data_IF_086196556528
#
_entry.id   IF_086196556528
#
_cell.length_a   1.000
_cell.length_b   1.000
_cell.length_c   1.000
_cell.angle_alpha   90.00
_cell.angle_beta   90.00
_cell.angle_gamma   90.00
#
_symmetry.space_group_name_H-M   'P 1'
#
loop_
_entity.id
_entity.type
_entity.pdbx_description
1 polymer ?
#
# COMPACT_ATOMS: atom_id res chain seq x y z
N UNK A 1 13.80 -16.62 2.86
CA UNK A 1 13.42 -15.51 3.49
C UNK A 1 15.47 -15.61 4.48
N UNK A 2 15.61 -16.74 4.26
CA UNK A 2 17.51 -17.30 3.58
C UNK A 2 17.98 -15.91 3.52
N UNK A 3 17.96 -15.49 2.37
CA UNK A 3 19.04 -13.96 1.99
C UNK A 3 18.67 -13.13 2.91
N UNK A 4 18.00 -12.66 3.71
CA UNK A 4 18.02 -11.88 4.68
C UNK A 4 18.67 -12.39 6.28
N UNK A 5 18.52 -13.45 6.61
CA UNK A 5 19.54 -14.59 7.31
C UNK A 5 20.79 -14.40 7.33
N UNK A 6 21.23 -14.35 5.85
CA UNK A 6 22.31 -14.57 5.23
C UNK A 6 22.93 -13.13 5.49
N UNK A 7 22.61 -12.01 5.44
CA UNK A 7 23.10 -10.55 5.18
C UNK A 7 23.39 -10.80 6.73
N UNK A 8 21.96 -10.85 7.64
CA UNK A 8 22.10 -10.73 9.12
C UNK A 8 23.54 -11.42 9.64
N UNK A 9 23.58 -12.83 9.31
CA UNK A 9 25.01 -13.43 9.83
C UNK A 9 25.98 -12.41 9.59
N UNK A 10 26.40 -12.74 8.12
CA UNK A 10 27.20 -12.27 7.64
C UNK A 10 27.69 -10.75 8.36
N UNK A 11 26.88 -9.80 8.49
CA UNK A 11 26.72 -8.04 9.25
C UNK A 11 27.29 -8.80 11.05
N UNK A 12 27.01 -9.43 11.29
CA UNK A 12 26.98 -10.19 12.97
C UNK A 12 28.27 -10.49 13.11
N UNK A 13 29.23 -11.21 12.06
CA UNK A 13 30.48 -11.86 11.85
C UNK A 13 31.44 -10.75 12.68
N UNK A 14 31.09 -9.35 12.02
CA UNK A 14 31.80 -8.96 12.46
C UNK A 14 33.41 -9.10 11.32
N UNK A 15 33.41 -9.60 10.43
CA UNK A 15 34.31 -9.56 9.28
C UNK A 15 34.67 -8.57 7.99
N UNK A 16 33.39 -7.96 7.67
CA UNK A 16 33.17 -7.45 6.37
C UNK A 16 33.29 -6.08 6.82
N UNK A 17 34.52 -5.00 5.91
CA UNK A 17 34.72 -3.97 5.79
C UNK A 17 33.93 -3.32 5.46
N UNK A 18 33.74 -1.73 6.49
CA UNK A 18 32.68 -0.51 6.12
C UNK A 18 31.93 -0.52 4.88
N UNK A 19 32.32 -0.56 3.35
CA UNK A 19 32.03 -0.48 2.54
C UNK A 19 30.65 -1.52 2.02
N UNK A 20 31.79 -2.44 2.66
CA UNK A 20 30.46 -3.87 2.49
C UNK A 20 29.26 -4.46 3.57
N UNK A 21 29.82 -4.01 4.24
CA UNK A 21 28.38 -3.30 5.50
C UNK A 21 27.26 -2.41 4.79
N UNK A 22 27.86 -1.53 4.02
CA UNK A 22 26.86 -0.60 3.64
C UNK A 22 25.69 -1.52 2.90
N UNK A 23 26.50 -1.44 1.61
CA UNK A 23 26.29 -2.17 0.59
C UNK A 23 24.69 -3.83 1.32
N UNK A 24 25.63 -4.51 1.98
CA UNK A 24 24.73 -5.35 2.82
C UNK A 24 23.73 -4.67 3.59
N UNK A 25 23.62 -3.39 4.28
CA UNK A 25 22.63 -3.07 5.00
C UNK A 25 21.28 -2.83 4.35
N UNK A 26 22.08 -1.73 2.94
CA UNK A 26 21.21 -1.37 1.64
C UNK A 26 20.17 -2.67 1.46
N UNK A 27 21.14 -3.72 1.08
CA UNK A 27 20.07 -4.75 0.42
C UNK A 27 19.31 -5.86 1.65
N UNK A 28 19.59 -5.40 3.07
CA UNK A 28 18.44 -6.27 4.12
C UNK A 28 17.16 -5.16 3.99
N UNK A 29 17.38 -4.09 4.40
CA UNK A 29 16.23 -2.68 3.91
C UNK A 29 15.38 -2.88 3.01
N UNK A 30 16.20 -3.26 1.24
CA UNK A 30 14.93 -3.56 0.43
C UNK A 30 14.48 -5.11 0.69
N UNK A 31 15.01 -5.29 1.20
CA UNK A 31 14.32 -7.06 1.59
C UNK A 31 13.37 -7.14 2.48
N UNK A 32 13.54 -6.33 3.73
CA UNK A 32 12.46 -6.07 4.80
C UNK A 32 10.95 -5.20 4.15
N UNK A 33 11.44 -4.54 3.50
CA UNK A 33 10.35 -3.27 2.37
C UNK A 33 9.35 -4.35 1.82
N UNK A 34 10.19 -5.54 1.00
CA UNK A 34 9.33 -6.42 0.53
C UNK A 34 8.55 -7.21 1.53
N UNK A 35 9.02 -7.81 2.35
CA UNK A 35 8.61 -8.57 3.34
C UNK A 35 7.04 -8.11 3.84
N UNK A 36 7.35 -6.38 4.57
CA UNK A 36 6.29 -6.09 4.76
C UNK A 36 5.55 -5.32 3.89
N UNK A 37 5.38 -5.50 2.56
CA UNK A 37 4.60 -5.14 1.57
C UNK A 37 3.44 -6.59 1.27
N UNK A 38 4.21 -7.77 1.32
CA UNK A 38 3.34 -8.72 1.26
C UNK A 38 2.86 -8.95 2.70
N UNK A 39 3.38 -8.79 3.68
CA UNK A 39 2.45 -9.11 5.03
C UNK A 39 0.85 -8.28 4.91
N UNK A 40 1.22 -6.95 4.50
CA UNK A 40 0.14 -6.15 4.27
C UNK A 40 -0.73 -6.59 3.21
N UNK A 41 -0.44 -7.54 1.74
CA UNK A 41 -0.80 -7.58 1.36
C UNK A 41 -1.84 -9.11 1.61
N UNK A 42 -1.28 -9.59 2.33
CA UNK A 42 -1.64 -10.67 3.30
C UNK A 42 -3.09 -10.62 4.26
N UNK A 43 -2.40 -9.36 5.35
CA UNK A 43 -3.73 -8.64 5.83
C UNK A 43 -4.88 -7.98 5.58
N UNK A 44 -4.69 -7.36 4.14
CA UNK A 44 -5.98 -6.73 3.26
C UNK A 44 -6.59 -8.34 3.18
N UNK A 45 -5.91 -9.19 2.25
CA UNK A 45 -6.82 -10.63 1.50
C UNK A 45 -7.72 -11.19 2.43
N UNK A 46 -6.91 -11.62 3.88
CA UNK A 46 -7.33 -11.98 4.90
C UNK A 46 -9.11 -10.93 5.37
N UNK A 47 -8.27 -9.67 5.43
CA UNK A 47 -9.55 -8.59 6.05
C UNK A 47 -10.61 -9.01 5.28
N UNK A 48 -10.53 -9.02 3.22
CA UNK A 48 -11.59 -8.98 2.09
C UNK A 48 -12.27 -10.53 2.83
N UNK A 49 -11.68 -11.90 2.75
CA UNK A 49 -12.20 -12.94 2.68
C UNK A 49 -12.86 -12.98 4.19
N UNK A 50 -12.83 -12.58 4.79
CA UNK A 50 -13.55 -12.20 6.88
C UNK A 50 -14.91 -11.22 6.58
N UNK A 51 -14.63 -10.53 5.64
CA UNK A 51 -16.00 -9.48 5.10
C UNK A 51 -16.79 -10.77 4.27
N UNK A 52 -16.07 -10.71 3.43
CA UNK A 52 -17.19 -12.03 2.31
C UNK A 52 -18.44 -12.90 3.41
N UNK A 53 -17.55 -13.49 4.13
CA UNK A 53 -17.76 -15.07 4.97
C UNK A 53 -18.66 -13.99 6.35
N UNK A 54 -18.49 -12.96 6.75
CA UNK A 54 -19.43 -12.26 7.54
C UNK A 54 -20.83 -11.55 6.63
N UNK A 55 -20.80 -11.97 5.46
CA UNK A 55 -22.05 -11.68 4.94
C UNK A 55 -22.53 -10.73 4.36
N UNK A 56 -21.28 -9.64 4.75
CA UNK A 56 -21.42 -8.36 4.18
C UNK A 56 -20.16 -7.47 3.18
N UNK A 57 -21.16 -7.09 2.11
CA UNK A 57 -20.17 -6.69 0.81
C UNK A 57 -19.14 -5.60 1.04
N UNK A 58 -18.24 -5.64 0.66
CA UNK A 58 -16.97 -4.32 0.50
C UNK A 58 -17.01 -4.33 -1.21
N UNK A 59 -17.51 -3.34 -1.51
CA UNK A 59 -17.43 -2.67 -3.20
C UNK A 59 -15.98 -1.64 -2.23
N UNK A 60 -14.68 -2.39 -2.84
CA UNK A 60 -13.59 -1.32 -3.30
C UNK A 60 -13.29 -1.07 -5.02
N UNK A 61 -13.99 -0.04 -5.60
CA UNK A 61 -12.99 0.51 -6.60
C UNK A 61 -11.79 0.24 -6.47
N UNK A 62 -11.59 -0.15 -7.28
CA UNK A 62 -10.29 -0.17 -7.84
C UNK A 62 -9.56 1.14 -8.21
N UNK A 63 -9.44 2.21 -7.76
CA UNK A 63 -8.77 3.14 -8.00
C UNK A 63 -6.82 2.78 -9.10
N UNK A 64 -6.87 2.33 -10.03
CA UNK A 64 -6.09 2.68 -11.08
C UNK A 64 -5.66 3.47 -10.98
N UNK A 65 -4.24 3.96 -10.45
CA UNK A 65 -3.57 5.72 -10.64
C UNK A 65 -2.75 5.51 -11.53
N UNK A 66 -2.99 6.73 -12.43
CA UNK A 66 -2.48 6.96 -13.74
C UNK A 66 -1.54 8.37 -12.98
N UNK A 67 0.66 7.63 -12.75
CA UNK A 67 1.39 8.28 -12.66
C UNK A 67 1.04 9.65 -13.72
N UNK A 68 1.60 10.64 -13.01
CA UNK A 68 1.60 12.20 -13.45
C UNK A 68 1.59 13.29 -14.92
N UNK A 69 0.54 14.21 -14.50
CA UNK A 69 0.59 15.05 -15.32
C UNK A 69 -0.54 16.04 -14.91
N UNK A 70 -0.27 17.16 -14.44
CA UNK A 70 -1.25 18.48 -14.00
C UNK A 70 -1.60 19.18 -15.04
N UNK A 71 -2.75 19.99 -14.60
CA UNK A 71 -4.49 20.58 -14.52
C UNK A 71 -4.84 20.94 -15.77
N UNK A 72 -6.62 20.58 -15.78
CA UNK A 72 -7.10 20.96 -16.82
C UNK A 72 -8.75 21.01 -15.91
N UNK A 73 -9.48 22.20 -15.53
CA UNK A 73 -10.79 22.39 -15.48
C UNK A 73 -11.94 22.11 -15.91
N UNK A 74 -12.27 21.09 -15.40
CA UNK A 74 -13.97 20.68 -15.94
C UNK A 74 -15.22 20.88 -15.27
N UNK A 75 -15.51 22.29 -15.36
CA UNK A 75 -17.07 22.32 -15.02
C UNK A 75 -17.75 21.16 -15.45
N UNK A 76 -18.88 20.92 -14.35
CA UNK A 76 -20.51 20.24 -14.67
C UNK A 76 -21.21 20.56 -13.93
N UNK A 77 -21.88 21.67 -14.09
CA UNK A 77 -23.34 21.50 -12.87
C UNK A 77 -23.69 20.64 -13.65
N UNK A 78 -25.09 20.35 -12.44
CA UNK A 78 -25.93 19.63 -12.76
C UNK A 78 -27.08 20.17 -11.48
N UNK A 79 -27.85 21.18 -11.94
CA UNK A 79 -29.55 21.61 -11.21
C UNK A 79 -29.59 20.33 -10.78
N UNK A 80 -30.53 20.30 -9.40
CA UNK A 80 -31.99 19.78 -9.66
C UNK A 80 -32.50 20.35 -8.84
N UNK A 81 -33.54 21.25 -9.14
CA UNK A 81 -34.61 21.50 -8.53
C UNK A 81 -35.69 20.56 -7.95
N UNK A 82 -35.76 20.67 -6.43
CA UNK A 82 -37.31 20.19 -5.83
C UNK A 82 -37.57 21.30 -5.00
N UNK A 83 -39.04 21.94 -5.36
CA UNK A 83 -39.77 22.83 -5.14
C UNK A 83 -40.35 23.07 -3.50
N UNK A 84 -40.64 24.14 -3.23
CA UNK A 84 -41.66 24.97 -2.56
C UNK A 84 -41.85 23.94 -0.91
N UNK A 85 -41.02 24.25 0.03
CA UNK A 85 -42.61 24.24 0.93
C UNK A 85 -42.19 25.83 2.14
N UNK A 86 -42.61 26.45 0.63
CA UNK A 86 -43.25 27.77 2.15
C UNK A 86 -45.00 27.47 2.85
N UNK A 87 -44.38 27.52 3.61
CA UNK A 87 -45.64 28.51 4.30
C UNK A 87 -45.94 28.26 6.16
N UNK A 88 -45.41 28.91 6.94
CA UNK A 88 -45.58 29.53 8.48
C UNK A 88 -44.55 29.54 8.80
#
# INVERSE_FOLDING_TARGET
MDRLETIVEQMESGKLPLEDLIVRYEEGMSLVKICQKRLANAEQKIEIIARDSAGKAIVKEFEATPEAGAPANAVVETENTTDEIKLF
#
